data_IF_736610325612
#
_entry.id   IF_736610325612
#
_cell.length_a   1.000
_cell.length_b   1.000
_cell.length_c   1.000
_cell.angle_alpha   90.00
_cell.angle_beta   90.00
_cell.angle_gamma   90.00
#
_symmetry.space_group_name_H-M   'P 1'
#
loop_
_entity.id
_entity.type
_entity.pdbx_description
1 polymer ?
#
# COMPACT_ATOMS: atom_id res chain seq x y z
N UNK A 1 27.63 -14.45 -5.29
CA UNK A 1 26.39 -13.11 -5.42
C UNK A 1 26.15 -13.00 -4.22
N UNK A 2 24.76 -12.30 -3.95
CA UNK A 2 24.59 -12.16 -2.82
C UNK A 2 23.47 -12.80 -2.11
N UNK A 3 23.98 -13.26 -0.43
CA UNK A 3 23.40 -14.30 -0.04
C UNK A 3 22.05 -14.25 0.90
N UNK A 4 22.55 -12.84 1.25
CA UNK A 4 21.25 -11.83 1.97
C UNK A 4 21.08 -10.73 1.88
N UNK A 5 19.27 -10.67 2.02
CA UNK A 5 19.39 -8.84 2.15
C UNK A 5 18.63 -8.69 3.37
N UNK A 6 19.11 -7.51 3.98
CA UNK A 6 18.36 -6.76 4.86
C UNK A 6 17.73 -5.48 4.89
N UNK A 7 16.63 -6.07 5.09
CA UNK A 7 15.42 -4.76 5.31
C UNK A 7 15.45 -4.14 6.40
N UNK A 8 15.04 -3.28 5.80
CA UNK A 8 15.15 -2.34 7.55
C UNK A 8 13.00 -1.88 8.03
N UNK A 9 12.88 -1.83 8.81
CA UNK A 9 11.41 -1.50 8.79
C UNK A 9 10.91 -0.84 9.95
N UNK A 10 11.82 -1.01 11.05
CA UNK A 10 11.54 -0.80 12.45
C UNK A 10 11.46 1.20 12.40
N UNK A 11 10.20 1.61 13.02
CA UNK A 11 9.81 2.59 13.38
C UNK A 11 9.19 3.30 11.38
N UNK A 12 9.08 1.97 10.94
CA UNK A 12 8.66 2.42 9.85
C UNK A 12 6.55 1.80 9.24
N UNK A 13 6.22 2.86 8.44
CA UNK A 13 4.44 2.31 8.44
C UNK A 13 4.31 0.88 8.03
N UNK A 14 3.29 0.26 8.17
CA UNK A 14 2.98 -1.32 7.62
C UNK A 14 2.93 -0.96 5.94
N UNK A 15 2.81 0.01 5.92
CA UNK A 15 2.20 -0.17 3.91
C UNK A 15 3.87 -0.49 4.02
N UNK A 16 4.93 0.79 3.92
CA UNK A 16 6.26 0.64 3.73
C UNK A 16 6.78 -1.20 3.87
N UNK A 17 6.52 -1.46 5.13
CA UNK A 17 6.78 -2.67 5.57
C UNK A 17 6.27 -3.77 4.44
N UNK A 18 5.11 -3.72 3.98
CA UNK A 18 4.86 -5.00 3.27
C UNK A 18 5.02 -4.26 1.61
N UNK A 19 5.54 -3.36 0.91
CA UNK A 19 5.09 -2.89 0.04
C UNK A 19 7.02 -3.23 -0.42
N UNK A 20 7.95 -2.91 0.36
CA UNK A 20 9.71 -2.89 0.32
C UNK A 20 9.81 -4.41 0.22
N UNK A 21 8.71 -5.46 1.18
CA UNK A 21 9.36 -6.89 1.70
C UNK A 21 8.65 -7.26 0.37
N UNK A 22 7.72 -7.19 -0.21
CA UNK A 22 7.08 -7.70 -1.74
C UNK A 22 7.91 -7.22 -2.69
N UNK A 23 8.20 -6.37 -3.29
CA UNK A 23 9.03 -5.76 -4.40
C UNK A 23 10.19 -6.51 -4.14
N UNK A 24 11.18 -6.60 -2.96
CA UNK A 24 12.69 -7.38 -3.26
C UNK A 24 12.36 -9.27 -3.03
N UNK A 25 11.03 -9.53 -2.39
CA UNK A 25 10.57 -11.16 -2.65
C UNK A 25 10.60 -11.24 -4.07
N UNK A 26 9.89 -10.51 -4.76
CA UNK A 26 9.30 -10.91 -6.01
C UNK A 26 10.75 -10.44 -7.09
N UNK A 27 11.50 -9.83 -6.53
CA UNK A 27 12.84 -9.22 -7.15
C UNK A 27 13.84 -11.09 -7.15
N UNK A 28 13.97 -11.22 -5.58
CA UNK A 28 14.19 -12.03 -5.93
C UNK A 28 14.10 -13.73 -6.30
N UNK A 29 12.59 -13.67 -6.32
CA UNK A 29 12.05 -14.64 -6.73
C UNK A 29 12.01 -14.83 -8.87
N UNK A 30 12.25 -13.86 -8.84
CA UNK A 30 12.46 -13.21 -10.45
C UNK A 30 13.80 -13.46 -10.98
N UNK A 31 15.02 -13.71 -10.58
CA UNK A 31 16.21 -14.21 -10.64
C UNK A 31 15.63 -15.78 -10.91
N UNK A 32 15.05 -15.98 -9.82
CA UNK A 32 15.48 -17.74 -9.95
C UNK A 32 14.27 -18.55 -11.28
N UNK A 33 13.26 -17.73 -11.80
CA UNK A 33 12.42 -18.23 -12.42
C UNK A 33 13.09 -17.76 -13.86
N UNK A 34 14.21 -17.01 -14.10
CA UNK A 34 14.67 -16.36 -15.31
C UNK A 34 13.79 -15.73 -15.72
N UNK A 35 12.71 -14.58 -14.93
CA UNK A 35 11.94 -13.34 -15.39
C UNK A 35 12.58 -12.30 -14.88
N UNK A 36 13.97 -12.04 -14.31
CA UNK A 36 14.50 -10.88 -14.11
C UNK A 36 14.38 -9.95 -15.31
N UNK A 37 13.69 -8.84 -15.25
CA UNK A 37 13.37 -7.76 -16.71
C UNK A 37 13.30 -6.47 -16.32
N UNK A 38 14.09 -5.47 -17.03
CA UNK A 38 14.18 -3.80 -16.81
C UNK A 38 12.82 -3.46 -16.64
N UNK A 39 11.98 -3.81 -17.30
CA UNK A 39 10.58 -3.47 -17.10
C UNK A 39 10.04 -3.83 -15.73
N UNK A 40 10.32 -5.11 -15.17
CA UNK A 40 10.07 -5.67 -13.80
C UNK A 40 10.63 -5.26 -12.76
N UNK A 41 11.85 -4.38 -13.26
CA UNK A 41 13.06 -3.47 -12.10
C UNK A 41 12.16 -2.16 -12.33
N UNK A 42 11.75 -1.79 -13.34
CA UNK A 42 11.28 -0.49 -13.51
C UNK A 42 9.69 -0.24 -12.40
N UNK A 43 8.79 -1.57 -12.29
CA UNK A 43 8.01 -1.77 -11.77
C UNK A 43 8.26 -1.69 -10.29
N UNK A 44 8.87 -2.51 -9.97
CA UNK A 44 9.23 -2.23 -8.23
C UNK A 44 10.36 -0.92 -7.83
N UNK A 45 10.83 -0.48 -9.08
CA UNK A 45 11.18 0.60 -7.99
C UNK A 45 9.81 1.74 -7.94
N UNK A 46 8.81 1.47 -8.78
CA UNK A 46 8.19 2.49 -9.16
C UNK A 46 6.99 2.22 -7.65
N UNK A 47 7.38 0.95 -7.03
CA UNK A 47 6.11 0.56 -6.24
C UNK A 47 6.77 1.14 -4.78
N UNK A 48 9.14 0.83 -4.80
CA UNK A 48 9.35 1.63 -3.54
C UNK A 48 9.05 3.22 -3.30
N UNK A 49 9.31 3.81 -4.99
CA UNK A 49 8.93 5.30 -4.60
C UNK A 49 7.37 5.68 -3.97
N UNK A 50 6.66 4.54 -4.31
CA UNK A 50 5.20 4.94 -3.11
C UNK A 50 4.98 5.26 -2.31
N UNK A 51 6.19 4.70 -1.57
CA UNK A 51 6.41 4.87 0.33
C UNK A 51 7.85 5.48 0.93
N UNK A 52 7.77 5.71 1.89
CA UNK A 52 8.50 6.81 2.43
C UNK A 52 10.17 6.15 2.26
N UNK A 53 10.71 7.07 1.50
CA UNK A 53 12.29 7.01 1.13
C UNK A 53 12.90 8.37 0.84
N UNK A 54 14.35 8.75 0.84
CA UNK A 54 15.20 9.85 1.16
C UNK A 54 15.78 10.02 -0.29
N UNK A 55 14.85 9.53 -1.49
CA UNK A 55 15.98 8.97 -2.76
C UNK A 55 16.81 7.80 -2.71
N UNK A 56 17.06 7.30 -3.45
CA UNK A 56 18.22 5.80 -3.65
C UNK A 56 19.51 6.30 -4.37
N UNK A 57 20.29 4.99 -3.55
CA UNK A 57 21.52 5.37 -3.94
C UNK A 57 21.99 4.09 -4.54
N UNK A 58 22.26 4.39 -5.61
CA UNK A 58 23.04 3.37 -6.75
C UNK A 58 23.98 2.71 -6.16
N UNK A 59 24.99 2.51 -5.14
CA UNK A 59 26.12 2.06 -4.81
C UNK A 59 27.16 3.23 -4.92
N UNK A 60 28.25 2.29 -5.01
CA UNK A 60 29.60 2.96 -4.62
C UNK A 60 30.69 3.05 -3.49
N UNK A 61 29.72 2.47 -2.42
CA UNK A 61 30.22 1.80 -1.22
C UNK A 61 31.68 0.91 -1.29
N UNK A 62 31.55 -0.01 -2.83
CA UNK A 62 32.83 -0.68 -2.61
C UNK A 62 33.16 -0.45 -4.10
N UNK A 63 33.30 0.46 -4.89
CA UNK A 63 33.40 0.53 -6.21
C UNK A 63 34.48 2.00 -6.64
N UNK A 64 34.54 2.39 -5.44
CA UNK A 64 35.22 4.15 -5.52
C UNK A 64 34.78 4.61 -5.58
N UNK A 65 33.44 5.13 -5.74
CA UNK A 65 32.61 5.95 -5.76
C UNK A 65 31.97 7.25 -4.51
N UNK A 66 31.54 8.17 -4.43
CA UNK A 66 32.08 8.88 -3.31
C UNK A 66 30.55 8.33 -2.51
N UNK A 67 30.92 8.37 -1.16
CA UNK A 67 29.65 7.52 -0.01
C UNK A 67 28.39 8.82 0.10
N UNK A 68 27.90 8.77 -0.46
CA UNK A 68 26.03 9.26 -0.44
C UNK A 68 26.01 10.69 -0.84
N UNK A 69 25.80 11.14 -1.19
CA UNK A 69 24.99 12.09 -1.94
C UNK A 69 23.88 12.17 -1.03
N UNK A 70 23.76 13.24 0.14
CA UNK A 70 22.72 13.47 0.54
C UNK A 70 21.49 13.88 -0.32
N UNK A 71 20.46 13.81 -0.04
CA UNK A 71 19.38 14.12 -1.14
C UNK A 71 18.76 15.10 -1.22
N UNK A 72 19.02 15.97 0.16
CA UNK A 72 19.06 17.42 0.01
C UNK A 72 17.64 17.66 0.81
N UNK A 73 16.94 16.69 0.86
CA UNK A 73 15.58 17.05 1.32
C UNK A 73 15.37 16.47 2.75
N UNK A 74 14.44 17.38 3.48
CA UNK A 74 13.93 16.71 4.48
C UNK A 74 12.75 16.18 5.03
N UNK A 75 12.53 14.68 5.55
CA UNK A 75 11.17 13.84 5.33
C UNK A 75 11.01 13.21 4.29
N UNK A 76 10.28 12.43 3.99
CA UNK A 76 9.76 11.75 2.20
C UNK A 76 9.57 12.29 1.55
N UNK A 77 10.02 11.62 0.25
CA UNK A 77 10.03 11.86 -0.70
C UNK A 77 8.89 10.97 -1.56
N UNK A 78 8.35 10.49 -0.93
CA UNK A 78 7.31 9.15 -1.27
C UNK A 78 6.03 9.87 -2.24
N UNK A 79 6.06 8.72 -3.32
CA UNK A 79 5.08 9.99 -4.59
C UNK A 79 3.65 9.78 -4.20
N UNK A 80 3.24 8.79 -3.01
CA UNK A 80 2.18 8.43 -2.36
C UNK A 80 1.85 8.41 -1.13
N UNK A 81 0.86 9.18 -0.82
CA UNK A 81 0.30 9.37 1.01
C UNK A 81 -0.86 8.04 1.46
N UNK A 82 -1.25 8.22 2.10
CA UNK A 82 -2.25 7.35 2.96
C UNK A 82 -3.30 8.27 4.28
N UNK A 83 -4.34 8.63 3.59
CA UNK A 83 -5.34 9.45 3.75
C UNK A 83 -6.31 8.52 5.02
N UNK A 84 -6.55 8.67 6.17
CA UNK A 84 -7.63 7.77 6.70
C UNK A 84 -8.29 7.98 6.58
N UNK A 85 -9.79 7.10 6.30
CA UNK A 85 -11.15 7.56 5.74
C UNK A 85 -11.84 6.87 7.20
N UNK A 86 -11.42 6.27 7.69
CA UNK A 86 -12.63 5.41 8.54
C UNK A 86 -12.34 3.92 8.79
N UNK A 87 -13.25 3.03 9.53
CA UNK A 87 -12.67 1.76 9.82
C UNK A 87 -13.51 0.54 9.52
N UNK A 88 -13.20 -0.60 9.26
CA UNK A 88 -14.25 -2.03 9.07
C UNK A 88 -14.98 -1.94 10.43
N UNK A 89 -16.19 -2.95 9.93
CA UNK A 89 -17.76 -2.77 10.38
C UNK A 89 -17.44 -4.11 10.45
N UNK A 90 -17.61 -4.91 9.46
CA UNK A 90 -17.95 -6.11 9.33
C UNK A 90 -16.93 -6.61 8.07
N UNK A 91 -16.59 -7.76 7.82
CA UNK A 91 -16.32 -8.95 6.33
C UNK A 91 -17.42 -9.85 6.37
N UNK A 92 -18.10 -10.04 5.09
CA UNK A 92 -19.39 -11.03 4.81
C UNK A 92 -18.55 -11.63 4.28
N UNK A 93 -17.77 -13.15 4.38
CA UNK A 93 -16.58 -14.36 4.11
C UNK A 93 -17.42 -14.56 2.83
N UNK A 94 -18.80 -14.87 2.81
CA UNK A 94 -19.40 -15.65 1.85
C UNK A 94 -19.54 -15.10 0.30
N UNK A 95 -19.89 -13.65 0.58
CA UNK A 95 -20.19 -12.29 -0.74
C UNK A 95 -18.40 -12.09 -0.89
N UNK A 96 -17.80 -12.15 -0.09
CA UNK A 96 -16.41 -11.29 -0.16
C UNK A 96 -16.91 -9.83 -0.49
N UNK A 97 -18.11 -9.24 0.76
CA UNK A 97 -18.14 -7.70 0.57
C UNK A 97 -17.32 -7.50 2.22
N UNK A 98 -17.34 -6.27 2.05
CA UNK A 98 -16.62 -5.33 3.38
C UNK A 98 -17.59 -4.65 3.34
N UNK A 99 -17.94 -4.21 5.06
CA UNK A 99 -18.52 -2.98 5.44
C UNK A 99 -17.90 -1.78 6.57
N UNK A 100 -18.21 -0.40 6.32
CA UNK A 100 -17.35 0.31 6.77
C UNK A 100 -17.67 1.46 6.97
N UNK A 101 -17.56 1.82 8.19
CA UNK A 101 -18.07 3.30 8.74
C UNK A 101 -16.78 4.38 8.06
N UNK A 102 -16.98 5.13 7.59
CA UNK A 102 -16.61 6.49 7.19
C UNK A 102 -16.42 7.54 8.15
N UNK A 103 -15.46 7.64 9.04
CA UNK A 103 -15.12 8.66 10.00
C UNK A 103 -14.63 9.75 10.04
N UNK A 104 -14.21 10.29 8.80
CA UNK A 104 -13.88 11.35 7.62
C UNK A 104 -14.05 11.14 6.45
N UNK A 105 -13.16 12.30 5.45
CA UNK A 105 -13.12 12.11 3.94
C UNK A 105 -14.29 11.93 3.44
N UNK A 106 -14.17 11.21 2.34
CA UNK A 106 -15.22 10.77 1.09
C UNK A 106 -14.49 9.66 0.52
N UNK A 107 -15.11 8.31 0.59
CA UNK A 107 -14.67 7.19 -0.43
C UNK A 107 -15.51 7.83 -1.70
N UNK A 108 -14.81 7.01 -3.13
CA UNK A 108 -15.56 7.25 -4.14
C UNK A 108 -15.05 6.27 -5.00
N UNK A 109 -15.69 5.57 -6.21
CA UNK A 109 -15.31 4.28 -6.70
C UNK A 109 -14.43 5.44 -7.59
N UNK A 110 -13.62 4.08 -7.49
CA UNK A 110 -12.22 4.62 -8.82
C UNK A 110 -11.04 4.73 -7.42
N UNK A 111 -11.61 4.54 -6.25
CA UNK A 111 -10.03 5.15 -5.19
C UNK A 111 -9.27 4.22 -5.08
N UNK A 112 -8.50 4.33 -4.80
CA UNK A 112 -7.28 3.15 -4.25
C UNK A 112 -7.35 3.46 -3.16
N UNK A 113 -7.37 2.05 -2.27
CA UNK A 113 -7.28 2.03 -0.71
C UNK A 113 -6.43 1.32 -0.21
N UNK A 114 -5.92 1.59 1.03
CA UNK A 114 -5.44 0.29 2.32
C UNK A 114 -6.67 0.38 3.30
N UNK A 115 -6.05 -1.27 3.74
CA UNK A 115 -6.98 -1.56 4.74
C UNK A 115 -6.03 -2.05 5.66
N UNK A 116 -5.44 -1.51 7.01
CA UNK A 116 -4.66 -1.70 7.50
C UNK A 116 -4.77 -2.63 9.13
N UNK A 117 -4.89 -3.62 9.70
CA UNK A 117 -4.76 -4.16 10.90
C UNK A 117 -3.84 -5.05 11.30
N UNK A 118 -4.01 -5.24 12.58
CA UNK A 118 -2.83 -5.62 13.13
C UNK A 118 -3.00 -7.53 12.51
N UNK A 119 -3.96 -8.22 12.24
CA UNK A 119 -4.35 -9.84 12.15
C UNK A 119 -4.07 -9.49 10.64
N UNK A 120 -5.03 -8.50 9.54
CA UNK A 120 -5.11 -8.58 8.01
C UNK A 120 -3.84 -8.20 7.49
N UNK A 121 -2.83 -7.28 7.63
CA UNK A 121 -1.38 -6.88 7.42
C UNK A 121 -2.31 -6.11 6.77
N UNK A 122 -1.75 -5.15 5.42
CA UNK A 122 -1.74 -4.52 4.56
C UNK A 122 -2.53 -5.15 3.38
N UNK A 123 -3.56 -4.55 3.32
CA UNK A 123 -4.96 -5.62 1.95
C UNK A 123 -4.78 -4.15 0.88
N UNK A 124 -4.48 -3.91 0.08
CA UNK A 124 -4.88 -2.80 -0.78
C UNK A 124 -5.76 -3.50 -2.12
N UNK A 125 -6.70 -2.79 -2.53
CA UNK A 125 -7.78 -2.47 -3.70
C UNK A 125 -8.41 -1.01 -4.22
N UNK A 126 -8.70 -1.74 -5.40
CA UNK A 126 -9.46 -0.26 -6.03
C UNK A 126 -10.83 -0.71 -5.85
N UNK A 127 -11.46 0.92 -5.40
CA UNK A 127 -13.13 0.45 -5.66
C UNK A 127 -13.70 0.35 -6.79
N UNK A 128 -14.37 -0.50 -7.43
CA UNK A 128 -15.15 -1.03 -8.84
C UNK A 128 -16.45 -0.71 -8.09
N UNK A 129 -16.98 -1.13 -7.58
CA UNK A 129 -17.97 -0.23 -6.76
C UNK A 129 -18.54 -0.34 -5.42
N UNK A 130 -19.88 0.93 -5.24
CA UNK A 130 -19.97 1.69 -3.93
C UNK A 130 -21.53 0.88 -3.50
N UNK A 131 -21.72 1.14 -2.08
CA UNK A 131 -23.73 0.77 -1.75
C UNK A 131 -23.71 1.37 -0.60
N UNK A 132 -24.28 2.08 -0.52
CA UNK A 132 -24.49 2.65 0.88
C UNK A 132 -25.51 1.77 1.97
N UNK A 133 -25.80 1.42 3.36
CA UNK A 133 -26.56 1.72 4.27
C UNK A 133 -28.10 0.49 3.98
N UNK A 134 -28.54 1.34 2.89
CA UNK A 134 -29.51 0.63 1.83
C UNK A 134 -29.47 -0.48 1.15
N UNK A 135 -27.80 -0.74 0.92
CA UNK A 135 -27.82 -1.51 -0.18
C UNK A 135 -28.04 -0.78 -1.98
N UNK A 136 -28.14 0.46 -2.41
CA UNK A 136 -28.54 1.36 -3.22
C UNK A 136 -27.02 1.52 -3.62
N UNK A 137 -26.49 1.21 -5.07
CA UNK A 137 -25.44 1.43 -5.69
C UNK A 137 -25.24 3.48 -5.82
N UNK A 138 -24.11 3.83 -5.04
CA UNK A 138 -23.73 5.20 -4.78
C UNK A 138 -22.36 5.37 -5.57
N UNK A 139 -21.96 6.21 -6.09
CA UNK A 139 -20.82 6.62 -6.18
C UNK A 139 -19.58 7.30 -6.01
N UNK A 140 -20.53 7.91 -4.47
CA UNK A 140 -19.55 8.25 -3.44
C UNK A 140 -19.99 7.98 -2.09
N UNK A 141 -19.63 7.62 -0.95
CA UNK A 141 -19.96 8.29 0.26
C UNK A 141 -19.21 9.10 1.23
N UNK A 142 -19.41 9.66 1.98
CA UNK A 142 -19.08 11.00 3.03
C UNK A 142 -19.45 10.40 4.36
N UNK A 143 -18.75 10.83 5.21
CA UNK A 143 -18.51 11.17 6.17
C UNK A 143 -19.33 11.30 7.28
N UNK A 144 -19.54 9.76 7.88
CA UNK A 144 -20.48 9.76 9.17
C UNK A 144 -21.48 8.51 8.48
N UNK A 145 -21.18 8.05 7.20
CA UNK A 145 -22.38 6.83 6.20
C UNK A 145 -21.46 5.60 6.40
N UNK A 146 -22.27 4.51 6.26
CA UNK A 146 -21.93 3.13 6.39
C UNK A 146 -21.97 3.10 4.45
N UNK A 147 -21.25 2.23 4.30
CA UNK A 147 -20.52 2.10 2.95
C UNK A 147 -20.14 0.57 3.01
N UNK A 148 -20.58 -0.21 1.68
CA UNK A 148 -20.26 -1.32 1.51
C UNK A 148 -19.57 -1.35 -0.10
N UNK A 149 -18.64 -2.29 -0.31
CA UNK A 149 -17.73 -3.05 -1.44
C UNK A 149 -17.23 -4.03 -1.65
N UNK A 150 -16.80 -4.88 -2.84
CA UNK A 150 -16.31 -6.22 -2.61
C UNK A 150 -14.63 -5.90 -2.23
N UNK A 151 -14.20 -7.06 -1.71
CA UNK A 151 -12.81 -7.39 -1.32
C UNK A 151 -12.59 -8.71 -1.34
N UNK A 152 -11.66 -9.32 -2.19
CA UNK A 152 -11.65 -10.55 -1.80
C UNK A 152 -10.89 -10.68 -0.80
N UNK A 153 -9.70 -9.95 -0.22
CA UNK A 153 -8.46 -10.28 0.70
C UNK A 153 -9.74 -10.07 1.25
N UNK A 154 -9.21 -11.49 3.23
CA UNK A 154 -10.29 -11.24 4.32
C UNK A 154 -9.44 -9.61 5.24
N UNK A 155 -10.52 -9.15 5.40
CA UNK A 155 -10.35 -8.17 6.54
C UNK A 155 -10.91 -8.39 8.06
N UNK A 156 -10.49 -7.78 9.23
CA UNK A 156 -11.10 -7.82 10.09
C UNK A 156 -11.81 -6.60 10.72
N UNK A 157 -12.96 -6.62 11.54
CA UNK A 157 -13.53 -5.16 12.12
C UNK A 157 -12.46 -4.49 13.05
N UNK A 158 -12.62 -3.36 13.07
CA UNK A 158 -11.65 -2.12 13.72
C UNK A 158 -10.24 -2.06 12.23
N UNK A 159 -10.02 -3.18 11.62
CA UNK A 159 -8.94 -2.20 10.66
C UNK A 159 -9.44 -1.28 10.14
N UNK A 160 -8.39 -0.48 9.96
CA UNK A 160 -8.64 0.83 9.40
C UNK A 160 -8.10 1.00 7.95
N UNK A 161 -9.35 1.83 7.83
CA UNK A 161 -9.59 2.09 5.73
C UNK A 161 -8.33 3.54 5.88
N UNK A 162 -7.99 4.13 4.76
CA UNK A 162 -6.97 4.85 4.28
C UNK A 162 -7.38 4.78 2.84
N UNK A 163 -7.85 5.98 2.49
CA UNK A 163 -7.34 6.38 0.96
C UNK A 163 -5.84 6.46 0.52
N UNK A 164 -5.22 5.67 -0.72
CA UNK A 164 -4.09 5.43 -1.02
C UNK A 164 -3.73 6.62 -2.07
N UNK A 165 -3.23 7.81 -2.21
CA UNK A 165 -3.33 8.52 -3.24
C UNK A 165 -1.70 9.33 -3.64
N UNK A 166 -1.97 9.96 -4.95
CA UNK A 166 -1.19 10.65 -5.45
C UNK A 166 -0.56 11.67 -4.16
N UNK A 167 0.74 11.79 -3.92
CA UNK A 167 0.88 13.35 -3.54
C UNK A 167 0.95 14.65 -4.29
#
# INVERSE_FOLDING_TARGET
GVSVLKLEGRGRSPEYVSIVTKAYKEAAQSLLDGTYTPERIASWEEQLLSVFHRGFWHGGYYLGKTLGEWSGSYGSQSSKEKERIGKVLNYYKKSHIVEVILDEGILSQGNDILIIGSHSGVVSASISSLRNDAGKDIVYGEKKTIVTFPLSPLVRKNDEVFIWKKR
#
